data_IF_092984690366
#
_entry.id   IF_092984690366
#
_cell.length_a   1.000
_cell.length_b   1.000
_cell.length_c   1.000
_cell.angle_alpha   90.00
_cell.angle_beta   90.00
_cell.angle_gamma   90.00
#
_symmetry.space_group_name_H-M   'P 1'
#
loop_
_entity.id
_entity.type
_entity.pdbx_description
1 polymer ?
#
# COMPACT_ATOMS: atom_id res chain seq x y z
N UNK A 1 -4.21 -19.81 -12.36
CA UNK A 1 -5.92 -19.29 -11.37
C UNK A 1 -6.18 -18.53 -12.28
N UNK A 2 -6.68 -18.73 -13.55
CA UNK A 2 -7.77 -18.39 -14.62
C UNK A 2 -8.79 -18.78 -14.01
N UNK A 3 -9.76 -17.86 -13.64
CA UNK A 3 -11.40 -17.87 -13.33
C UNK A 3 -12.00 -18.39 -14.54
N UNK A 4 -12.42 -19.33 -14.99
CA UNK A 4 -12.78 -19.73 -15.86
C UNK A 4 -14.20 -18.37 -16.76
N UNK A 5 -14.39 -17.88 -15.82
CA UNK A 5 -15.20 -16.92 -16.65
C UNK A 5 -14.51 -15.61 -17.26
N UNK A 6 -13.45 -15.17 -17.26
CA UNK A 6 -12.14 -14.54 -17.75
C UNK A 6 -11.64 -15.16 -18.69
N UNK A 7 -11.60 -15.70 -19.36
CA UNK A 7 -10.87 -17.00 -20.38
C UNK A 7 -11.27 -16.18 -21.63
N UNK A 8 -11.85 -15.37 -21.73
CA UNK A 8 -12.21 -14.45 -23.57
C UNK A 8 -12.05 -13.17 -23.14
N UNK A 9 -11.36 -12.80 -22.02
CA UNK A 9 -11.13 -11.55 -21.57
C UNK A 9 -9.91 -10.48 -21.83
N UNK A 10 -9.19 -9.93 -22.62
CA UNK A 10 -8.61 -9.07 -22.29
C UNK A 10 -7.87 -8.88 -21.17
N UNK A 11 -6.17 -8.74 -20.82
CA UNK A 11 -6.04 -8.28 -19.76
C UNK A 11 -5.65 -7.42 -19.37
N UNK A 12 -5.83 -6.41 -20.20
CA UNK A 12 -6.08 -5.00 -20.10
C UNK A 12 -7.81 -4.94 -19.33
N UNK A 13 -8.33 -5.36 -19.89
CA UNK A 13 -9.89 -5.45 -19.37
C UNK A 13 -10.13 -6.00 -18.30
N UNK A 14 -9.47 -6.41 -17.75
CA UNK A 14 -9.51 -7.50 -16.56
C UNK A 14 -8.33 -6.53 -15.42
N UNK A 15 -7.31 -6.09 -15.67
CA UNK A 15 -6.58 -5.07 -14.83
C UNK A 15 -7.57 -3.38 -14.65
N UNK A 16 -8.46 -3.37 -16.06
CA UNK A 16 -9.21 -2.57 -15.69
C UNK A 16 -10.58 -2.00 -14.76
N UNK A 17 -10.76 -3.79 -14.87
CA UNK A 17 -11.73 -3.91 -13.66
C UNK A 17 -11.30 -4.47 -11.92
N UNK A 18 -10.04 -4.66 -12.00
CA UNK A 18 -9.32 -4.88 -10.43
C UNK A 18 -9.06 -3.87 -10.38
N UNK A 19 -8.74 -2.51 -10.82
CA UNK A 19 -8.32 -1.45 -10.36
C UNK A 19 -9.32 -0.30 -10.41
N UNK A 20 -10.50 -0.75 -11.09
CA UNK A 20 -11.80 0.49 -10.70
C UNK A 20 -12.29 -0.35 -9.23
N UNK A 21 -12.49 -1.00 -9.31
CA UNK A 21 -12.78 -1.99 -7.80
C UNK A 21 -11.57 -1.35 -6.21
N UNK A 22 -10.39 -1.58 -6.77
CA UNK A 22 -9.37 -1.33 -6.20
C UNK A 22 -9.41 0.47 -5.20
N UNK A 23 -9.56 1.18 -6.44
CA UNK A 23 -9.86 2.80 -6.40
C UNK A 23 -11.26 2.74 -5.64
N UNK A 24 -12.32 2.21 -6.08
CA UNK A 24 -13.69 2.82 -5.24
C UNK A 24 -14.38 2.14 -4.32
N UNK A 25 -12.66 1.09 -3.60
CA UNK A 25 -12.97 0.41 -2.12
C UNK A 25 -12.92 1.02 -1.18
N UNK A 26 -13.23 1.61 -0.45
CA UNK A 26 -12.23 2.13 1.10
C UNK A 26 -11.56 1.90 1.81
N UNK A 27 -10.06 2.23 1.76
CA UNK A 27 -9.08 2.05 1.92
C UNK A 27 -9.29 1.74 3.96
N UNK A 28 -8.91 0.39 4.52
CA UNK A 28 -8.99 0.20 5.98
C UNK A 28 -8.91 1.51 6.79
N UNK A 29 -7.22 1.78 6.43
CA UNK A 29 -7.01 2.69 7.57
C UNK A 29 -7.42 4.28 7.50
N UNK A 30 -7.55 4.42 6.43
CA UNK A 30 -8.33 5.89 5.77
C UNK A 30 -9.54 6.30 5.71
N UNK A 31 -10.17 5.01 5.96
CA UNK A 31 -11.81 4.95 5.54
C UNK A 31 -12.13 5.60 4.48
N UNK A 32 -11.20 6.12 3.64
CA UNK A 32 -11.64 7.06 2.45
C UNK A 32 -11.13 5.87 0.92
N UNK A 33 -11.90 6.47 -0.08
CA UNK A 33 -11.78 5.99 -1.52
C UNK A 33 -10.74 6.37 -1.75
N UNK A 34 -9.78 5.65 -2.42
CA UNK A 34 -8.62 5.99 -3.21
C UNK A 34 -9.06 7.50 -4.41
N UNK A 35 -10.04 7.14 -5.19
CA UNK A 35 -11.26 7.71 -6.58
C UNK A 35 -11.17 9.32 -5.30
N UNK A 36 -11.85 9.24 -4.14
CA UNK A 36 -11.83 10.27 -3.53
C UNK A 36 -10.54 11.29 -3.07
N UNK A 37 -9.83 10.80 -2.89
CA UNK A 37 -8.98 11.52 -2.42
C UNK A 37 -8.03 12.02 -3.71
N UNK A 38 -8.54 11.27 -4.58
CA UNK A 38 -7.59 11.95 -6.07
C UNK A 38 -8.58 12.90 -6.56
N UNK A 39 -9.61 13.15 -6.71
CA UNK A 39 -10.58 13.97 -7.45
C UNK A 39 -11.42 14.86 -6.06
N UNK A 40 -11.11 14.52 -4.78
CA UNK A 40 -11.46 15.29 -3.71
C UNK A 40 -13.26 15.40 -4.00
N UNK A 41 -13.98 14.32 -4.58
CA UNK A 41 -15.53 14.09 -4.66
C UNK A 41 -15.47 12.54 -4.64
N UNK A 42 -16.98 12.25 -4.54
CA UNK A 42 -16.93 10.69 -4.41
C UNK A 42 -17.47 10.57 -5.75
N UNK A 43 -16.72 9.55 -6.28
CA UNK A 43 -17.62 8.80 -7.85
C UNK A 43 -18.40 8.29 -7.64
N UNK A 44 -19.36 8.40 -8.32
CA UNK A 44 -20.57 7.77 -8.43
C UNK A 44 -20.34 6.25 -8.77
N UNK A 45 -20.64 5.13 -8.81
CA UNK A 45 -20.55 3.75 -9.31
C UNK A 45 -21.91 3.06 -8.89
N UNK A 46 -22.04 1.84 -9.94
CA UNK A 46 -23.02 1.54 -9.64
C UNK A 46 -23.79 0.44 -8.50
N UNK A 47 -22.74 0.57 -7.89
CA UNK A 47 -23.23 0.30 -6.05
C UNK A 47 -23.53 1.03 -5.25
N UNK A 48 -22.78 2.13 -5.54
CA UNK A 48 -23.57 3.39 -4.95
C UNK A 48 -25.13 3.60 -5.24
N UNK A 49 -25.27 3.62 -6.59
CA UNK A 49 -27.01 3.23 -6.92
C UNK A 49 -27.62 2.02 -5.83
N UNK A 50 -27.29 1.03 -5.69
CA UNK A 50 -27.90 -0.27 -5.15
C UNK A 50 -27.70 -0.12 -3.47
N UNK A 51 -26.86 0.50 -2.73
CA UNK A 51 -26.51 -0.08 -1.77
C UNK A 51 -27.71 1.32 -0.56
N UNK A 52 -28.86 1.07 0.23
CA UNK A 52 -29.25 1.51 1.07
C UNK A 52 -27.73 2.15 2.01
N UNK A 53 -28.18 2.96 2.69
CA UNK A 53 -27.16 4.37 3.26
C UNK A 53 -26.41 3.42 5.18
N UNK A 54 -25.58 2.28 5.00
CA UNK A 54 -25.57 1.80 5.90
C UNK A 54 -24.15 2.78 6.51
N UNK A 55 -24.29 2.88 7.91
CA UNK A 55 -23.36 3.37 8.90
C UNK A 55 -22.65 2.76 9.25
N UNK A 56 -21.22 3.49 8.77
CA UNK A 56 -20.12 3.33 10.01
C UNK A 56 -19.52 1.53 10.59
N UNK A 57 -18.73 1.04 9.05
CA UNK A 57 -18.03 -0.02 9.65
C UNK A 57 -16.71 0.71 10.67
N UNK A 58 -16.60 0.02 12.07
CA UNK A 58 -15.60 0.14 13.47
C UNK A 58 -14.26 -0.20 12.71
N UNK A 59 -13.09 0.92 12.06
CA UNK A 59 -12.03 0.63 11.73
C UNK A 59 -10.86 0.17 13.60
N UNK A 60 -11.44 -0.41 14.36
CA UNK A 60 -10.88 -1.18 15.58
C UNK A 60 -9.22 -1.86 15.25
N UNK A 61 -9.20 -2.91 14.63
CA UNK A 61 -8.30 -3.61 14.50
C UNK A 61 -7.09 -3.56 13.81
N UNK A 62 -7.01 -2.76 12.85
CA UNK A 62 -5.46 -2.37 12.25
C UNK A 62 -4.84 -1.80 13.09
N UNK A 63 -4.85 -0.78 13.97
CA UNK A 63 -3.89 -0.02 14.82
C UNK A 63 -3.55 -0.45 15.16
N UNK A 64 -3.66 -1.84 16.60
CA UNK A 64 -3.25 -2.43 17.39
C UNK A 64 -2.48 -3.76 16.40
N UNK A 65 -1.94 -3.97 15.28
CA UNK A 65 -1.10 -4.53 14.64
C UNK A 65 0.19 -3.53 14.05
N UNK A 66 -0.30 -2.67 14.32
CA UNK A 66 1.22 -1.43 13.72
C UNK A 66 2.18 -1.57 14.83
N UNK A 67 2.91 -2.30 14.34
CA UNK A 67 4.05 -2.97 15.55
C UNK A 67 5.40 -1.20 15.45
N UNK A 68 4.67 -0.11 15.05
CA UNK A 68 5.30 1.32 15.30
C UNK A 68 6.41 1.57 13.85
N UNK A 69 7.08 2.33 14.04
CA UNK A 69 8.16 2.91 13.30
C UNK A 69 9.59 2.56 14.07
N UNK A 70 10.56 2.18 13.69
CA UNK A 70 11.86 1.83 14.15
C UNK A 70 12.24 3.71 14.52
N UNK A 71 12.52 3.88 16.03
CA UNK A 71 13.18 5.21 16.48
C UNK A 71 14.43 4.77 16.20
N UNK A 72 14.99 4.96 15.11
CA UNK A 72 16.93 4.46 14.82
C UNK A 72 17.32 6.03 13.84
N UNK A 73 17.72 7.15 14.64
CA UNK A 73 18.26 8.12 14.09
C UNK A 73 20.05 7.82 13.72
N UNK A 74 20.64 7.66 12.51
CA UNK A 74 21.69 7.79 12.08
C UNK A 74 22.28 8.97 12.39
N UNK A 75 23.98 8.81 12.46
CA UNK A 75 25.14 10.04 12.26
C UNK A 75 25.87 9.45 11.37
N UNK A 76 27.00 10.75 10.83
CA UNK A 76 27.74 10.68 9.69
C UNK A 76 28.92 9.68 11.10
N UNK A 77 29.26 8.25 9.54
CA UNK A 77 30.53 8.09 10.70
C UNK A 77 30.14 6.62 11.06
N UNK A 78 28.77 6.41 11.59
CA UNK A 78 28.15 5.05 11.90
C UNK A 78 28.31 3.99 11.09
N UNK A 79 28.96 2.98 11.83
CA UNK A 79 29.20 1.51 11.18
C UNK A 79 27.40 1.23 10.96
N UNK A 80 27.02 0.61 10.06
CA UNK A 80 25.71 0.17 9.50
C UNK A 80 26.15 -1.03 8.50
N UNK A 81 25.00 -1.70 8.54
CA UNK A 81 24.80 -3.04 8.11
C UNK A 81 23.97 -2.78 6.48
N UNK A 82 24.72 -2.90 5.30
CA UNK A 82 23.73 -2.26 4.11
C UNK A 82 23.41 -3.59 3.35
N UNK A 83 22.11 -3.79 2.99
CA UNK A 83 21.55 -5.05 2.25
C UNK A 83 22.24 -5.16 0.73
N UNK A 84 22.56 -6.12 0.35
CA UNK A 84 23.37 -6.11 -0.69
C UNK A 84 22.41 -6.78 -1.55
N UNK A 85 22.12 -6.38 -2.64
CA UNK A 85 21.13 -6.88 -3.47
C UNK A 85 21.31 -7.20 -5.09
N UNK A 86 23.12 -7.41 -5.19
CA UNK A 86 23.94 -7.56 -6.76
C UNK A 86 23.21 -9.08 -6.35
N UNK A 87 23.46 -9.71 -5.72
CA UNK A 87 23.18 -11.45 -6.00
C UNK A 87 21.50 -12.00 -5.35
N UNK A 88 20.86 -12.27 -6.71
CA UNK A 88 19.48 -12.89 -6.73
C UNK A 88 19.62 -14.03 -5.82
N UNK A 89 18.26 -13.84 -5.04
CA UNK A 89 18.01 -14.96 -4.31
C UNK A 89 18.92 -15.27 -3.17
N UNK A 90 20.32 -14.70 -2.70
CA UNK A 90 20.57 -14.86 -1.81
C UNK A 90 20.51 -13.07 -0.65
N UNK A 91 20.40 -13.59 1.07
CA UNK A 91 20.07 -12.39 1.75
C UNK A 91 21.26 -12.00 2.41
N UNK A 92 22.14 -11.18 1.89
CA UNK A 92 23.70 -11.12 1.85
C UNK A 92 23.58 -9.09 2.69
N UNK A 93 24.21 -9.26 3.92
CA UNK A 93 24.39 -8.11 4.48
C UNK A 93 25.44 -7.34 4.19
N UNK A 94 26.07 -6.45 3.65
CA UNK A 94 27.83 -6.09 4.04
C UNK A 94 27.66 -4.92 4.74
N UNK A 95 29.35 -4.78 5.67
CA UNK A 95 29.86 -3.64 6.52
C UNK A 95 29.35 -2.35 5.65
N UNK A 96 29.33 -1.48 6.36
CA UNK A 96 29.00 -0.02 5.56
C UNK A 96 29.21 1.34 6.49
N UNK A 97 29.13 2.64 6.47
CA UNK A 97 29.50 3.81 6.97
C UNK A 97 28.52 4.56 6.55
N UNK A 98 27.78 5.58 7.39
CA UNK A 98 27.32 6.91 7.26
C UNK A 98 27.97 8.10 6.41
N UNK A 99 28.05 7.89 5.25
CA UNK A 99 28.65 9.57 4.61
C UNK A 99 28.24 10.44 4.94
N UNK A 100 26.76 10.82 4.95
CA UNK A 100 25.93 11.51 4.92
C UNK A 100 24.32 11.63 5.16
N UNK A 101 24.23 12.35 6.17
CA UNK A 101 22.46 11.92 6.69
C UNK A 101 21.12 12.89 6.19
N UNK A 102 20.59 12.54 4.84
CA UNK A 102 20.14 13.51 3.97
C UNK A 102 18.63 14.16 4.81
N UNK A 103 18.02 13.38 5.74
CA UNK A 103 16.56 13.01 6.22
C UNK A 103 16.45 12.48 7.47
N UNK A 104 16.01 12.61 8.57
CA UNK A 104 14.71 11.77 9.68
C UNK A 104 14.26 10.63 8.94
N UNK A 105 14.02 9.50 8.98
CA UNK A 105 13.17 8.76 8.79
C UNK A 105 12.10 8.55 10.22
N UNK A 106 10.94 9.74 9.66
CA UNK A 106 9.75 10.11 10.59
C UNK A 106 8.86 9.21 9.39
#
# INVERSE_FOLDING_TARGET
MKDPKNRSTSLRSLLNRFLFAYRTTPYCVTGETPDKLMFNRNVRTLMDLIKPAFKKKQIGDQQEHYRGTRDIIFKEGDPVMARDYRIINKKTWAPAVVIEVLGSRT
#
